data_IF_561592286482
#
_entry.id   IF_561592286482
#
_cell.length_a   1.000
_cell.length_b   1.000
_cell.length_c   1.000
_cell.angle_alpha   90.00
_cell.angle_beta   90.00
_cell.angle_gamma   90.00
#
_symmetry.space_group_name_H-M   'P 1'
#
loop_
_entity.id
_entity.type
_entity.pdbx_description
1 polymer ?
#
# COMPACT_ATOMS: atom_id res chain seq x y z
N UNK A 1 -8.08 66.92 29.55
CA UNK A 1 -7.13 65.50 29.40
C UNK A 1 -8.04 64.60 29.76
N UNK A 2 -8.74 63.84 28.48
CA UNK A 2 -9.10 62.67 28.56
C UNK A 2 -8.72 61.40 28.84
N UNK A 3 -9.04 60.47 29.84
CA UNK A 3 -8.68 59.30 30.16
C UNK A 3 -8.74 57.98 29.39
N UNK A 4 -7.52 57.30 29.73
CA UNK A 4 -7.78 55.97 28.28
C UNK A 4 -8.26 55.04 29.54
N UNK A 5 -9.63 54.74 28.67
CA UNK A 5 -10.48 53.07 29.21
C UNK A 5 -10.47 52.26 27.62
N UNK A 6 -9.45 50.76 28.91
CA UNK A 6 -8.82 49.76 28.16
C UNK A 6 -10.32 49.16 27.57
N UNK A 7 -10.40 48.84 26.48
CA UNK A 7 -11.52 47.44 26.02
C UNK A 7 -10.82 46.38 25.34
N UNK A 8 -10.69 45.51 26.73
CA UNK A 8 -10.16 44.35 25.79
C UNK A 8 -11.45 43.80 25.08
N UNK A 9 -11.20 43.58 23.83
CA UNK A 9 -11.72 42.85 23.07
C UNK A 9 -12.00 41.30 23.43
N UNK A 10 -13.25 40.62 23.95
CA UNK A 10 -13.17 39.45 24.52
C UNK A 10 -13.28 38.50 23.26
N UNK A 11 -12.44 37.64 23.49
CA UNK A 11 -12.29 36.44 21.99
C UNK A 11 -13.94 35.89 22.01
N UNK A 12 -13.88 36.10 20.55
CA UNK A 12 -15.63 35.22 19.63
C UNK A 12 -15.35 33.75 20.48
N UNK A 13 -16.19 33.65 21.23
CA UNK A 13 -16.69 32.68 22.04
C UNK A 13 -17.50 32.23 21.67
N UNK A 14 -18.21 32.84 20.93
CA UNK A 14 -19.67 32.54 20.10
C UNK A 14 -19.67 31.38 19.36
N UNK A 15 -18.43 30.75 18.36
CA UNK A 15 -18.13 29.43 17.85
C UNK A 15 -18.64 28.15 19.07
N UNK A 16 -17.93 28.46 20.03
CA UNK A 16 -17.81 27.72 21.27
C UNK A 16 -18.82 26.57 21.69
N UNK A 17 -19.98 27.23 21.41
CA UNK A 17 -21.21 26.61 22.11
C UNK A 17 -22.35 26.51 21.08
N UNK A 18 -22.13 26.05 20.29
CA UNK A 18 -23.42 25.33 18.92
C UNK A 18 -23.76 24.63 20.39
N UNK A 19 -25.39 24.26 20.13
CA UNK A 19 -25.78 22.93 20.35
C UNK A 19 -25.93 21.43 19.81
N UNK A 20 -25.44 21.47 18.72
CA UNK A 20 -24.88 20.60 17.48
C UNK A 20 -23.15 20.33 17.35
N UNK A 21 -22.60 21.15 18.53
CA UNK A 21 -21.24 21.19 18.02
C UNK A 21 -20.61 19.21 18.93
N UNK A 22 -21.48 19.20 19.61
CA UNK A 22 -20.91 17.53 20.51
C UNK A 22 -21.45 16.23 19.10
N UNK A 23 -22.36 16.87 18.49
CA UNK A 23 -22.57 15.84 17.37
C UNK A 23 -21.71 15.57 16.00
N UNK A 24 -21.63 17.17 15.89
CA UNK A 24 -20.48 17.05 14.28
C UNK A 24 -19.17 16.81 15.00
N UNK A 25 -18.58 16.98 16.55
CA UNK A 25 -17.20 16.40 17.13
C UNK A 25 -17.45 14.94 16.99
N UNK A 26 -18.33 14.28 17.61
CA UNK A 26 -18.26 13.35 17.71
C UNK A 26 -18.45 12.51 15.97
N UNK A 27 -19.34 12.77 14.87
CA UNK A 27 -19.13 12.28 13.83
C UNK A 27 -17.73 12.66 13.03
N UNK A 28 -16.92 13.60 12.93
CA UNK A 28 -15.77 13.87 13.11
C UNK A 28 -14.73 13.10 13.49
N UNK A 29 -14.71 12.65 14.54
CA UNK A 29 -14.17 11.62 15.48
C UNK A 29 -13.91 10.14 15.10
N UNK A 30 -15.66 9.62 14.58
CA UNK A 30 -15.93 8.53 14.02
C UNK A 30 -15.05 8.29 12.20
N UNK A 31 -14.96 9.20 11.76
CA UNK A 31 -14.79 9.26 10.50
C UNK A 31 -13.47 9.16 10.68
N UNK A 32 -12.51 9.64 11.34
CA UNK A 32 -11.50 10.03 11.31
C UNK A 32 -10.63 8.43 12.14
N UNK A 33 -11.48 8.01 12.88
CA UNK A 33 -10.89 6.80 13.39
C UNK A 33 -11.19 5.40 11.89
N UNK A 34 -12.27 5.59 11.74
CA UNK A 34 -12.97 5.06 10.43
C UNK A 34 -11.41 4.75 9.30
N UNK A 35 -11.48 5.78 9.40
CA UNK A 35 -10.00 6.15 8.03
C UNK A 35 -8.79 5.74 8.40
N UNK A 36 -8.83 6.05 9.72
CA UNK A 36 -7.30 5.50 10.13
C UNK A 36 -7.25 3.66 9.97
N UNK A 37 -8.28 3.08 10.56
CA UNK A 37 -8.18 1.59 10.40
C UNK A 37 -7.97 1.16 9.15
N UNK A 38 -8.44 1.89 8.38
CA UNK A 38 -8.61 1.42 6.59
C UNK A 38 -7.43 1.51 6.05
N UNK A 39 -6.59 2.65 7.13
CA UNK A 39 -5.02 2.90 6.29
C UNK A 39 -4.37 2.02 7.01
N UNK A 40 -4.10 1.40 8.23
CA UNK A 40 -3.66 0.28 8.92
C UNK A 40 -4.03 -1.02 8.01
N UNK A 41 -5.11 -1.39 8.14
CA UNK A 41 -5.88 -2.47 6.97
C UNK A 41 -4.64 -2.80 5.69
N UNK A 42 -4.93 -1.50 5.17
CA UNK A 42 -4.29 -1.62 3.39
C UNK A 42 -2.77 -1.77 4.02
N UNK A 43 -1.92 -0.99 4.77
CA UNK A 43 -0.52 -1.34 5.07
C UNK A 43 -0.29 -2.30 5.42
N UNK A 44 -1.51 -3.49 6.43
CA UNK A 44 -1.27 -4.68 6.51
C UNK A 44 -0.86 -5.25 5.48
N UNK A 45 -1.90 -5.49 4.33
CA UNK A 45 -2.37 -5.98 3.53
C UNK A 45 -1.14 -5.88 2.25
N UNK A 46 -0.23 -4.34 1.70
CA UNK A 46 1.04 -4.60 1.53
C UNK A 46 2.19 -5.19 2.09
N UNK A 47 2.20 -4.86 3.01
CA UNK A 47 3.20 -5.64 3.62
C UNK A 47 3.12 -7.09 3.60
N UNK A 48 1.95 -7.83 3.70
CA UNK A 48 1.61 -9.54 3.54
C UNK A 48 2.16 -9.27 1.96
N UNK A 49 1.41 -8.91 1.04
CA UNK A 49 2.29 -9.18 -0.29
C UNK A 49 3.45 -8.74 -0.73
N UNK A 50 4.30 -8.06 -0.01
CA UNK A 50 5.35 -7.50 0.01
C UNK A 50 6.20 -8.92 0.29
N UNK A 51 6.03 -9.85 1.79
CA UNK A 51 6.25 -11.10 2.00
C UNK A 51 6.26 -11.79 1.51
N UNK A 52 5.23 -12.09 0.98
CA UNK A 52 4.81 -13.16 -0.06
C UNK A 52 5.73 -12.98 -1.19
N UNK A 53 5.92 -11.80 -1.73
CA UNK A 53 6.73 -11.77 -2.89
C UNK A 53 7.99 -12.28 -2.65
N UNK A 54 8.74 -12.02 -1.84
CA UNK A 54 10.22 -11.81 -1.22
C UNK A 54 10.16 -13.16 -0.79
N UNK A 55 9.59 -14.08 -0.13
CA UNK A 55 9.47 -15.64 0.23
C UNK A 55 9.87 -16.13 -1.48
N UNK A 56 8.75 -16.30 -2.27
CA UNK A 56 8.58 -16.41 -3.81
C UNK A 56 10.59 -15.82 -4.47
N UNK A 57 10.70 -14.77 -4.32
CA UNK A 57 11.80 -14.73 -4.92
C UNK A 57 13.18 -15.46 -4.32
N UNK A 58 13.32 -16.05 -3.00
CA UNK A 58 14.09 -16.94 -2.00
C UNK A 58 13.87 -18.51 -2.88
N UNK A 59 12.67 -19.10 -2.94
CA UNK A 59 12.33 -20.05 -3.84
C UNK A 59 13.18 -19.92 -4.78
N UNK A 60 12.64 -18.66 -5.55
CA UNK A 60 13.16 -18.75 -7.09
C UNK A 60 14.55 -19.01 -7.28
N UNK A 61 15.25 -18.03 -6.29
CA UNK A 61 16.85 -17.96 -6.29
C UNK A 61 17.82 -19.47 -5.66
N UNK A 62 16.86 -20.02 -5.13
CA UNK A 62 16.72 -21.53 -4.82
C UNK A 62 17.13 -22.89 -5.77
N UNK A 63 16.15 -22.81 -6.31
CA UNK A 63 16.01 -23.64 -7.75
C UNK A 63 17.11 -22.91 -8.94
N UNK A 64 16.83 -21.66 -9.22
CA UNK A 64 18.38 -21.24 -9.62
C UNK A 64 19.97 -21.95 -9.37
N UNK A 65 20.13 -21.78 -8.15
CA UNK A 65 20.73 -22.46 -7.29
C UNK A 65 21.28 -23.79 -7.93
N UNK A 66 20.14 -24.75 -7.53
CA UNK A 66 20.33 -25.95 -7.97
C UNK A 66 20.02 -26.35 -9.39
N UNK A 67 19.89 -25.34 -10.40
CA UNK A 67 19.46 -25.60 -11.40
C UNK A 67 21.39 -25.47 -12.30
N UNK A 68 21.95 -24.51 -11.49
CA UNK A 68 23.30 -24.20 -11.41
C UNK A 68 24.32 -25.58 -11.32
N UNK A 69 24.21 -26.23 -9.62
CA UNK A 69 24.50 -27.28 -9.59
C UNK A 69 24.52 -28.03 -10.08
N UNK A 70 23.12 -28.50 -10.94
CA UNK A 70 22.95 -29.75 -11.77
C UNK A 70 23.88 -29.48 -13.10
N UNK A 71 23.69 -28.56 -13.70
CA UNK A 71 24.59 -28.01 -15.02
C UNK A 71 25.81 -28.44 -14.70
N UNK A 72 26.55 -28.22 -13.42
CA UNK A 72 28.02 -28.54 -13.38
C UNK A 72 28.34 -29.66 -12.96
N UNK A 73 27.67 -30.27 -12.53
CA UNK A 73 27.45 -32.06 -12.65
C UNK A 73 27.21 -32.66 -13.72
N UNK A 74 26.19 -32.10 -14.44
CA UNK A 74 26.89 -32.72 -15.91
C UNK A 74 27.68 -32.50 -16.81
N UNK A 75 28.54 -31.07 -16.67
CA UNK A 75 29.64 -30.84 -17.51
C UNK A 75 30.97 -31.66 -16.79
N UNK A 76 30.54 -31.72 -15.41
CA UNK A 76 32.01 -33.09 -14.75
C UNK A 76 31.38 -34.31 -15.57
N UNK A 77 30.77 -35.16 -15.68
CA UNK A 77 30.50 -36.49 -16.03
C UNK A 77 30.99 -36.48 -17.34
N UNK A 78 30.54 -35.24 -18.30
CA UNK A 78 30.79 -35.04 -19.46
C UNK A 78 32.60 -35.42 -19.72
N UNK A 79 33.24 -34.65 -19.07
CA UNK A 79 34.73 -34.43 -19.06
C UNK A 79 35.16 -35.52 -18.77
N UNK A 80 34.70 -36.32 -17.69
CA UNK A 80 35.38 -37.91 -17.02
C UNK A 80 35.44 -38.70 -17.94
N UNK A 81 34.91 -39.10 -19.41
CA UNK A 81 35.54 -39.73 -20.12
C UNK A 81 35.17 -41.17 -20.18
N UNK A 82 34.31 -41.81 -18.98
CA UNK A 82 34.25 -43.26 -18.89
C UNK A 82 33.61 -43.77 -19.90
N UNK A 83 34.09 -44.35 -21.32
CA UNK A 83 33.51 -45.67 -22.36
C UNK A 83 32.66 -46.65 -21.17
N UNK A 84 32.58 -46.80 -20.15
CA UNK A 84 31.51 -47.75 -19.60
C UNK A 84 30.19 -48.18 -19.98
N UNK A 85 29.42 -46.94 -20.37
CA UNK A 85 28.19 -46.96 -20.76
C UNK A 85 27.21 -46.79 -19.43
N UNK A 86 27.73 -46.63 -18.41
CA UNK A 86 27.31 -46.51 -16.74
C UNK A 86 27.15 -44.64 -16.89
N UNK A 87 27.86 -44.19 -17.63
CA UNK A 87 27.45 -42.52 -17.67
C UNK A 87 25.87 -42.04 -18.13
N UNK A 88 25.42 -42.83 -19.29
CA UNK A 88 24.03 -42.53 -20.32
C UNK A 88 23.21 -42.56 -19.79
N UNK A 89 22.65 -43.77 -18.34
CA UNK A 89 21.54 -43.59 -17.20
C UNK A 89 22.10 -42.42 -16.56
N UNK A 90 23.02 -42.11 -15.78
CA UNK A 90 22.95 -40.99 -14.76
C UNK A 90 22.80 -39.76 -15.36
N UNK A 91 23.30 -39.05 -16.46
CA UNK A 91 23.21 -38.50 -17.35
C UNK A 91 21.59 -38.12 -17.75
N UNK A 92 20.69 -39.39 -18.04
CA UNK A 92 19.76 -39.10 -18.50
C UNK A 92 18.79 -38.94 -17.24
N UNK A 93 19.14 -39.48 -15.91
CA UNK A 93 18.58 -38.98 -14.65
C UNK A 93 18.69 -37.36 -14.31
N UNK A 94 19.22 -37.05 -14.50
CA UNK A 94 20.22 -35.32 -14.46
C UNK A 94 19.22 -34.61 -15.24
N UNK A 95 19.30 -34.77 -16.65
CA UNK A 95 18.73 -34.17 -17.59
C UNK A 95 16.68 -34.27 -17.39
N UNK A 96 16.24 -34.95 -16.36
CA UNK A 96 14.82 -35.42 -16.54
C UNK A 96 15.10 -34.85 -15.06
N UNK A 97 15.65 -34.37 -14.10
CA UNK A 97 15.85 -33.61 -12.83
C UNK A 97 15.78 -31.68 -13.16
N UNK A 98 16.55 -31.65 -14.31
CA UNK A 98 16.73 -30.31 -14.96
C UNK A 98 15.61 -29.98 -15.58
N UNK A 99 14.76 -30.82 -16.01
CA UNK A 99 13.97 -30.44 -16.42
C UNK A 99 12.60 -30.17 -16.11
N UNK A 100 12.36 -31.14 -15.06
CA UNK A 100 11.26 -30.92 -13.85
C UNK A 100 11.91 -29.74 -13.16
N UNK A 101 13.29 -29.51 -12.31
CA UNK A 101 13.49 -28.28 -11.89
C UNK A 101 13.24 -26.44 -12.70
N UNK A 102 13.45 -27.00 -14.15
CA UNK A 102 13.46 -25.85 -15.19
C UNK A 102 12.09 -25.23 -15.14
N UNK A 103 10.91 -26.17 -15.35
CA UNK A 103 9.60 -25.97 -15.16
C UNK A 103 8.99 -25.50 -13.84
N UNK A 104 9.41 -26.13 -12.93
CA UNK A 104 8.78 -25.35 -11.65
C UNK A 104 9.46 -24.12 -11.38
N UNK A 105 10.68 -23.96 -11.77
CA UNK A 105 11.15 -22.34 -12.20
C UNK A 105 10.17 -21.35 -13.19
N UNK A 106 9.95 -21.88 -13.81
CA UNK A 106 8.93 -21.35 -15.12
C UNK A 106 7.68 -20.70 -14.19
N UNK A 107 7.20 -21.74 -13.68
CA UNK A 107 6.17 -21.92 -12.91
C UNK A 107 5.95 -20.56 -11.44
N UNK A 108 7.21 -20.89 -10.83
CA UNK A 108 7.41 -19.78 -9.89
C UNK A 108 7.49 -18.39 -10.59
N UNK A 109 8.59 -18.05 -11.72
CA UNK A 109 8.52 -16.73 -12.37
C UNK A 109 7.20 -16.06 -12.89
N UNK A 110 6.18 -16.98 -13.18
CA UNK A 110 4.92 -16.67 -13.76
C UNK A 110 4.60 -16.60 -12.33
N UNK A 111 3.87 -16.94 -10.91
CA UNK A 111 3.52 -16.35 -10.14
C UNK A 111 4.10 -15.42 -9.49
N UNK A 112 5.52 -15.08 -9.23
CA UNK A 112 5.91 -13.26 -9.05
C UNK A 112 5.29 -12.60 -10.11
N UNK A 113 5.62 -12.47 -11.39
CA UNK A 113 5.09 -11.30 -12.21
C UNK A 113 3.39 -11.35 -12.20
N UNK A 114 2.62 -12.46 -11.47
CA UNK A 114 0.98 -12.46 -11.32
C UNK A 114 1.36 -11.43 -9.97
N UNK A 115 1.85 -11.86 -8.75
CA UNK A 115 2.37 -10.80 -7.27
C UNK A 115 2.98 -9.40 -7.91
N UNK A 116 3.34 -9.15 -8.36
CA UNK A 116 4.09 -8.33 -8.83
C UNK A 116 2.64 -7.13 -9.39
N UNK A 117 2.26 -7.38 -10.70
CA UNK A 117 1.23 -7.02 -11.51
C UNK A 117 -0.18 -6.52 -10.12
N UNK A 118 -0.47 -7.77 -9.56
CA UNK A 118 -1.46 -7.38 -8.82
C UNK A 118 -0.88 -6.20 -7.43
N UNK A 119 0.33 -6.02 -6.94
CA UNK A 119 0.65 -5.53 -6.17
C UNK A 119 0.86 -3.82 -7.04
N UNK A 120 1.38 -3.76 -8.04
CA UNK A 120 1.19 -2.52 -9.02
C UNK A 120 0.03 -1.97 -8.88
N UNK A 121 -1.12 -2.84 -9.05
CA UNK A 121 -2.43 -2.57 -9.10
C UNK A 121 -3.21 -2.62 -8.24
N UNK A 122 -2.58 -2.52 -6.68
CA UNK A 122 -3.35 -1.90 -5.26
C UNK A 122 -2.57 -0.71 -5.30
N UNK A 123 -1.42 -0.72 -6.09
CA UNK A 123 -0.57 0.72 -5.33
C UNK A 123 -1.19 1.87 -6.14
N UNK A 124 -1.65 1.42 -7.54
CA UNK A 124 -2.46 2.55 -8.35
C UNK A 124 -3.56 3.04 -7.79
N UNK A 125 -4.87 2.30 -7.77
CA UNK A 125 -5.58 1.81 -6.48
C UNK A 125 -5.59 2.92 -5.97
N UNK A 126 -4.59 2.63 -4.94
CA UNK A 126 -4.61 3.34 -3.63
C UNK A 126 -4.35 4.72 -3.45
N UNK A 127 -3.65 5.31 -4.63
CA UNK A 127 -3.16 6.76 -5.21
C UNK A 127 -4.21 7.28 -5.67
N UNK A 128 -5.42 6.55 -6.27
CA UNK A 128 -6.34 6.82 -6.70
C UNK A 128 -7.77 7.22 -5.72
N UNK A 129 -7.46 6.34 -4.78
CA UNK A 129 -8.23 6.37 -3.92
C UNK A 129 -7.94 7.65 -2.96
N UNK A 130 -6.81 8.26 -2.23
CA UNK A 130 -6.09 8.73 -1.73
C UNK A 130 -6.36 10.22 -2.10
N UNK A 131 -6.13 10.39 -3.82
CA UNK A 131 -6.18 11.41 -4.67
C UNK A 131 -7.78 12.03 -4.09
N UNK A 132 -8.79 10.73 -4.27
CA UNK A 132 -10.09 11.12 -4.33
C UNK A 132 -10.76 11.54 -3.08
N UNK A 133 -9.77 11.14 -2.04
CA UNK A 133 -10.22 11.58 -0.66
C UNK A 133 -9.96 12.78 -0.42
N UNK A 134 -8.58 13.30 -0.93
CA UNK A 134 -8.15 14.76 -0.43
C UNK A 134 -8.88 15.86 -1.07
N UNK A 135 -9.08 15.31 -2.68
CA UNK A 135 -10.11 15.99 -3.36
C UNK A 135 -11.81 16.36 -2.50
N UNK A 136 -12.27 15.03 -1.75
CA UNK A 136 -13.71 15.07 -0.95
C UNK A 136 -13.57 16.03 0.06
N UNK A 137 -12.52 16.04 0.79
CA UNK A 137 -11.92 16.80 1.67
C UNK A 137 -12.34 18.03 1.55
N UNK A 138 -11.41 18.61 0.57
CA UNK A 138 -11.11 20.26 0.16
C UNK A 138 -12.66 20.73 -0.11
N UNK A 139 -13.37 19.95 -0.61
CA UNK A 139 -14.80 20.32 -1.15
C UNK A 139 -15.67 20.39 0.32
N UNK A 140 -15.34 19.64 1.41
CA UNK A 140 -15.94 19.63 2.39
C UNK A 140 -15.97 21.11 3.26
N UNK A 141 -14.30 21.41 3.66
CA UNK A 141 -13.86 22.44 3.88
C UNK A 141 -14.31 23.65 2.78
N UNK A 142 -14.42 23.47 1.98
CA UNK A 142 -14.66 24.89 0.96
C UNK A 142 -16.36 25.26 1.43
N UNK A 143 -17.09 23.99 1.27
CA UNK A 143 -18.76 24.13 1.69
C UNK A 143 -19.19 24.23 3.21
N UNK A 144 -18.25 24.38 3.93
CA UNK A 144 -18.40 24.56 5.31
C UNK A 144 -17.93 25.71 5.57
N UNK A 145 -16.66 26.67 4.49
CA UNK A 145 -16.36 27.93 4.92
C UNK A 145 -17.23 29.01 4.47
N UNK A 146 -18.19 28.18 3.30
CA UNK A 146 -19.03 28.93 2.40
C UNK A 146 -20.26 29.13 3.03
N UNK A 147 -20.24 28.13 4.27
CA UNK A 147 -21.65 28.09 5.00
C UNK A 147 -21.54 28.90 6.13
N UNK A 148 -20.07 29.12 6.99
CA UNK A 148 -19.90 30.27 7.84
C UNK A 148 -19.71 31.39 7.53
N UNK A 149 -19.18 31.56 5.96
CA UNK A 149 -19.48 33.03 5.45
C UNK A 149 -20.89 33.70 5.15
N UNK A 150 -21.77 32.78 5.13
CA UNK A 150 -23.00 33.41 4.94
C UNK A 150 -24.32 33.47 6.25
N UNK A 151 -23.74 32.88 7.49
CA UNK A 151 -24.29 32.97 8.70
C UNK A 151 -23.62 34.30 8.97
N UNK A 152 -22.55 34.74 8.29
CA UNK A 152 -21.78 35.63 9.39
C UNK A 152 -22.67 36.77 8.90
N UNK A 153 -22.93 37.11 7.33
CA UNK A 153 -23.04 38.22 6.65
C UNK A 153 -24.76 38.25 6.92
N UNK A 154 -25.65 37.09 7.62
CA UNK A 154 -26.68 37.41 7.83
C UNK A 154 -26.93 37.87 8.94
N UNK A 155 -26.03 37.79 10.29
CA UNK A 155 -25.97 38.20 11.31
C UNK A 155 -25.20 39.61 11.43
N UNK A 156 -24.54 40.21 10.58
CA UNK A 156 -24.39 41.36 10.44
C UNK A 156 -24.96 42.31 9.33
N UNK A 157 -26.32 41.86 8.65
CA UNK A 157 -27.22 41.79 7.81
C UNK A 157 -28.52 42.72 8.75
N UNK A 158 -28.78 42.00 10.47
CA UNK A 158 -29.84 42.31 10.90
C UNK A 158 -29.54 43.23 11.93
N UNK A 159 -28.29 44.17 11.84
CA UNK A 159 -27.60 45.13 13.02
C UNK A 159 -27.37 46.41 12.08
N UNK A 160 -28.40 46.15 10.86
CA UNK A 160 -28.24 47.98 10.65
C UNK A 160 -29.93 48.25 10.59
#
# INVERSE_FOLDING_TARGET
TPVAVQEEGAPARSLQTHPLRGGYAHLENTISQALQQFREKLDEEKQKGSRQLEEEQARSRKLEEQLAAAAKELAELRNDGSGDGSGDDRCTVIAHEWKKTAAKLAEEKAISSGLRNKLAKVETELNFSKQSITTQADNLLEAQASHAKKLQDRVLGEKK
#
